data_IF_631316676536
#
_entry.id   IF_631316676536
#
_cell.length_a   1.000
_cell.length_b   1.000
_cell.length_c   1.000
_cell.angle_alpha   90.00
_cell.angle_beta   90.00
_cell.angle_gamma   90.00
#
_symmetry.space_group_name_H-M   'P 1'
#
loop_
_entity.id
_entity.type
_entity.pdbx_description
1 polymer ?
#
# COMPACT_ATOMS: atom_id res chain seq x y z
N UNK A 1 11.10 -5.31 -24.48
CA UNK A 1 12.76 -4.95 -24.41
C UNK A 1 13.57 -4.63 -23.32
N UNK A 2 13.65 -5.38 -22.62
CA UNK A 2 14.68 -5.34 -20.95
C UNK A 2 15.11 -6.63 -21.10
N UNK A 3 14.87 -8.16 -22.23
CA UNK A 3 15.43 -9.09 -22.71
C UNK A 3 16.70 -8.73 -23.97
N UNK A 4 16.39 -7.92 -24.68
CA UNK A 4 17.47 -6.91 -25.66
C UNK A 4 17.29 -7.91 -27.24
N UNK A 5 16.05 -8.80 -27.31
CA UNK A 5 15.57 -9.19 -28.69
C UNK A 5 15.08 -8.09 -29.53
N UNK A 6 14.77 -7.16 -29.39
CA UNK A 6 14.07 -6.49 -30.31
C UNK A 6 12.70 -6.06 -30.20
N UNK A 7 11.86 -6.62 -29.21
CA UNK A 7 10.96 -6.95 -29.08
C UNK A 7 10.01 -6.62 -27.43
N UNK A 8 8.83 -6.09 -27.71
CA UNK A 8 8.16 -5.29 -26.53
C UNK A 8 7.12 -6.49 -26.02
N UNK A 9 7.19 -7.60 -25.24
CA UNK A 9 6.22 -8.59 -24.64
C UNK A 9 5.91 -8.58 -23.41
N UNK A 10 5.10 -8.35 -23.06
CA UNK A 10 4.28 -8.02 -21.74
C UNK A 10 4.25 -9.64 -21.22
N UNK A 11 4.22 -10.58 -22.33
CA UNK A 11 4.15 -12.27 -21.31
C UNK A 11 5.41 -12.63 -21.42
N UNK A 12 6.82 -11.87 -21.91
CA UNK A 12 7.98 -12.68 -21.70
C UNK A 12 8.25 -11.94 -20.27
N UNK A 13 9.35 -13.26 -19.62
CA UNK A 13 9.15 -12.79 -17.86
C UNK A 13 10.46 -11.42 -17.99
N UNK A 14 11.40 -11.11 -18.70
CA UNK A 14 11.93 -10.02 -18.41
C UNK A 14 11.64 -9.20 -18.69
N UNK A 15 10.58 -8.75 -19.51
CA UNK A 15 10.10 -7.67 -20.40
C UNK A 15 8.66 -7.26 -19.28
N UNK A 16 8.22 -7.94 -19.05
CA UNK A 16 7.39 -8.17 -17.97
C UNK A 16 7.47 -7.38 -16.21
N UNK A 17 8.96 -7.99 -15.82
CA UNK A 17 9.62 -7.33 -14.30
C UNK A 17 10.03 -6.18 -15.13
N UNK A 18 10.40 -5.58 -15.98
CA UNK A 18 11.11 -4.34 -16.69
C UNK A 18 9.93 -3.70 -16.55
N UNK A 19 8.47 -3.65 -17.34
CA UNK A 19 7.39 -2.81 -17.47
C UNK A 19 6.65 -2.52 -16.06
N UNK A 20 6.58 -3.91 -15.60
CA UNK A 20 6.30 -2.97 -13.75
C UNK A 20 7.10 -2.67 -13.14
N UNK A 21 8.58 -2.85 -13.31
CA UNK A 21 9.42 -1.67 -12.59
C UNK A 21 9.52 -0.59 -13.11
N UNK A 22 9.19 -0.48 -14.06
CA UNK A 22 9.16 1.16 -15.08
C UNK A 22 7.76 1.52 -14.34
N UNK A 23 6.78 1.20 -14.76
CA UNK A 23 5.52 2.08 -13.81
C UNK A 23 5.77 2.63 -12.24
N UNK A 24 6.24 1.33 -11.55
CA UNK A 24 6.16 1.72 -10.09
C UNK A 24 7.13 2.84 -10.33
N UNK A 25 8.93 2.45 -10.81
CA UNK A 25 9.41 4.25 -10.71
C UNK A 25 8.57 5.47 -11.21
N UNK A 26 8.07 5.36 -12.25
CA UNK A 26 7.58 6.41 -12.69
C UNK A 26 6.22 6.75 -12.07
N UNK A 27 5.24 5.92 -11.48
CA UNK A 27 4.50 6.34 -10.24
C UNK A 27 4.99 6.89 -9.20
N UNK A 28 6.32 7.32 -8.82
CA UNK A 28 6.89 7.76 -7.62
C UNK A 28 7.39 6.30 -6.82
N UNK A 29 7.41 5.16 -6.86
CA UNK A 29 7.83 4.42 -6.15
C UNK A 29 9.48 4.58 -5.57
N UNK A 30 9.85 4.92 -4.37
CA UNK A 30 10.98 4.79 -3.61
C UNK A 30 11.55 3.37 -2.87
N UNK A 31 12.65 3.41 -3.08
CA UNK A 31 13.09 1.86 -3.13
C UNK A 31 13.89 1.95 -1.33
N UNK A 32 13.26 1.07 -0.91
CA UNK A 32 13.32 1.14 0.75
C UNK A 32 12.32 1.29 1.66
N UNK A 33 11.45 2.60 0.95
CA UNK A 33 10.34 3.09 1.59
C UNK A 33 9.28 2.01 2.49
N UNK A 34 8.84 2.23 3.14
CA UNK A 34 7.73 1.68 3.85
C UNK A 34 6.58 1.63 2.99
N UNK A 35 5.62 0.23 2.61
CA UNK A 35 4.38 0.24 1.41
C UNK A 35 3.43 0.38 2.82
N UNK A 36 3.07 -0.34 3.94
CA UNK A 36 2.54 0.11 4.73
C UNK A 36 2.34 -0.59 6.10
N UNK A 37 1.78 -0.25 6.99
CA UNK A 37 2.48 -0.83 8.32
C UNK A 37 0.73 -0.91 9.20
N UNK A 38 1.05 -2.14 10.15
CA UNK A 38 -0.58 -2.36 10.70
C UNK A 38 -0.89 -1.96 11.90
N UNK A 39 -1.70 -1.86 12.53
CA UNK A 39 -2.56 -1.02 13.47
C UNK A 39 -3.01 -1.54 14.41
N UNK A 40 -3.35 -1.29 15.15
CA UNK A 40 -4.48 -1.16 16.51
C UNK A 40 -5.50 -0.08 16.75
N UNK A 41 -6.77 -0.59 17.11
CA UNK A 41 -7.83 -0.36 17.78
C UNK A 41 -8.47 -0.56 18.86
N UNK A 42 -9.39 0.19 19.48
CA UNK A 42 -10.10 -0.29 19.93
C UNK A 42 -11.47 -0.74 19.32
N UNK A 43 -12.11 -1.94 19.57
CA UNK A 43 -13.24 -2.54 19.17
C UNK A 43 -13.10 -2.93 17.50
N UNK A 44 -14.27 -3.55 17.11
CA UNK A 44 -13.91 -4.84 15.75
C UNK A 44 -14.32 -3.75 14.44
N UNK A 45 -15.39 -3.01 14.48
CA UNK A 45 -15.62 -2.19 13.50
C UNK A 45 -15.18 -0.46 13.45
N UNK A 46 -14.36 0.22 12.55
CA UNK A 46 -13.86 1.56 12.90
C UNK A 46 -14.67 2.38 12.28
N UNK A 47 -14.82 3.55 12.85
CA UNK A 47 -15.71 4.13 12.02
C UNK A 47 -15.64 5.83 12.34
N UNK A 48 -14.46 6.09 12.58
CA UNK A 48 -14.08 7.69 13.59
C UNK A 48 -13.78 8.35 12.57
N UNK A 49 -12.75 7.83 11.71
CA UNK A 49 -12.48 8.48 10.37
C UNK A 49 -12.28 7.64 9.17
N UNK A 50 -12.32 8.43 8.25
CA UNK A 50 -12.90 8.43 6.46
C UNK A 50 -11.63 7.65 5.84
N UNK A 51 -11.59 6.67 6.09
CA UNK A 51 -10.31 5.60 5.03
C UNK A 51 -10.16 5.68 3.60
N UNK A 52 -9.23 6.07 3.13
CA UNK A 52 -8.97 6.49 1.88
C UNK A 52 -7.52 6.22 1.02
N UNK A 53 -7.34 4.98 0.24
CA UNK A 53 -5.99 5.17 -0.45
C UNK A 53 -6.08 6.43 -1.28
N UNK A 54 -6.58 7.35 -1.29
CA UNK A 54 -6.63 8.52 -2.41
C UNK A 54 -6.12 9.59 -1.64
N UNK A 55 -6.54 9.96 -0.30
CA UNK A 55 -6.42 10.97 0.47
C UNK A 55 -5.78 10.81 1.70
N UNK A 56 -4.37 11.41 1.93
CA UNK A 56 -3.96 11.06 3.30
C UNK A 56 -4.80 12.05 4.67
N UNK A 57 -4.09 11.35 5.61
CA UNK A 57 -4.57 11.94 6.80
C UNK A 57 -3.13 12.41 7.66
N UNK A 58 -2.95 14.00 8.74
CA UNK A 58 -1.89 13.59 8.96
C UNK A 58 -1.56 12.58 10.20
N UNK A 59 -0.50 11.87 10.55
CA UNK A 59 -0.54 10.87 11.99
C UNK A 59 -0.87 11.45 12.74
N UNK A 60 -0.84 13.05 13.32
CA UNK A 60 -1.14 13.08 14.69
C UNK A 60 -2.77 12.80 14.32
N UNK A 61 -3.18 13.25 13.89
CA UNK A 61 -5.04 13.33 13.50
C UNK A 61 -5.59 11.56 13.72
N UNK A 62 -4.78 11.00 12.73
CA UNK A 62 -4.76 9.41 13.19
C UNK A 62 -4.62 8.54 14.83
N UNK A 63 -3.77 9.37 14.91
CA UNK A 63 -3.08 8.77 16.47
C UNK A 63 -4.45 9.22 17.15
N UNK A 64 -4.58 10.69 17.13
CA UNK A 64 -5.72 11.21 18.29
C UNK A 64 -6.98 10.49 18.55
N UNK A 65 -7.29 10.08 17.24
CA UNK A 65 -8.76 9.10 17.01
C UNK A 65 -8.54 7.27 17.37
N UNK A 66 -7.26 7.28 18.22
CA UNK A 66 -7.31 5.87 19.02
C UNK A 66 -6.76 4.87 17.52
N UNK A 67 -6.35 5.02 16.58
CA UNK A 67 -5.27 4.36 16.12
C UNK A 67 -4.15 4.38 16.31
N UNK A 68 -2.92 3.23 16.64
CA UNK A 68 -1.61 2.67 16.78
C UNK A 68 -1.07 1.84 16.11
N UNK A 69 -0.37 2.50 15.72
CA UNK A 69 0.78 1.86 14.99
C UNK A 69 1.47 0.50 15.73
N UNK A 70 1.40 -0.42 14.74
CA UNK A 70 2.35 -1.61 15.76
C UNK A 70 3.91 -1.61 15.37
N UNK A 71 4.44 -0.90 13.91
CA UNK A 71 5.75 -0.80 13.44
C UNK A 71 5.55 0.83 13.59
N UNK A 72 6.92 0.92 13.88
CA UNK A 72 7.41 2.43 13.11
C UNK A 72 6.49 2.94 12.12
N UNK A 73 6.33 3.88 11.74
CA UNK A 73 6.38 4.74 10.90
C UNK A 73 6.55 6.15 10.24
N UNK A 74 7.06 5.99 9.39
CA UNK A 74 8.50 7.22 9.05
C UNK A 74 7.91 8.63 8.34
N UNK A 75 6.72 8.52 7.96
CA UNK A 75 6.07 9.54 7.59
C UNK A 75 4.99 11.04 8.16
N UNK A 76 5.08 11.93 8.17
CA UNK A 76 3.99 12.74 8.68
C UNK A 76 2.73 12.66 8.38
N UNK A 77 2.12 12.02 7.88
CA UNK A 77 0.64 11.69 6.82
C UNK A 77 0.89 10.55 6.29
N UNK A 78 -0.17 9.72 6.36
CA UNK A 78 -0.68 8.13 5.75
C UNK A 78 -1.58 8.00 5.18
N UNK A 79 -1.88 7.47 4.18
CA UNK A 79 -3.37 6.89 4.13
C UNK A 79 -3.87 5.94 4.80
N UNK A 80 -5.23 6.05 5.36
CA UNK A 80 -5.47 5.23 6.37
C UNK A 80 -6.56 4.10 5.69
N UNK A 81 -6.12 3.10 5.59
CA UNK A 81 -6.32 2.35 4.45
C UNK A 81 -7.10 0.99 5.58
N UNK A 82 -8.45 0.44 5.41
CA UNK A 82 -9.42 -0.64 5.78
C UNK A 82 -9.54 -1.76 5.02
N UNK A 83 -8.98 -2.71 5.38
CA UNK A 83 -9.98 -3.92 4.94
C UNK A 83 -10.78 -4.44 5.96
N UNK A 84 -12.32 -5.00 5.25
CA UNK A 84 -13.17 -5.29 5.95
C UNK A 84 -13.30 -6.84 5.82
N UNK A 85 -12.83 -7.67 7.10
CA UNK A 85 -13.03 -9.01 7.28
C UNK A 85 -14.55 -9.44 7.42
N UNK A 86 -15.02 -10.54 7.68
CA UNK A 86 -16.26 -11.08 8.53
C UNK A 86 -16.34 -10.39 9.91
N UNK A 87 -15.85 -10.30 10.41
CA UNK A 87 -15.81 -10.05 12.08
C UNK A 87 -15.63 -9.15 12.55
N UNK A 88 -14.33 -8.17 11.87
CA UNK A 88 -13.65 -7.15 12.25
C UNK A 88 -12.99 -6.67 10.84
N UNK A 89 -12.42 -5.10 11.18
CA UNK A 89 -12.09 -4.63 10.03
C UNK A 89 -10.35 -4.36 10.73
N UNK A 90 -9.86 -4.69 9.35
CA UNK A 90 -8.30 -4.14 9.85
C UNK A 90 -8.05 -2.99 8.80
N UNK A 91 -7.21 -1.78 10.23
CA UNK A 91 -6.52 -1.07 9.80
C UNK A 91 -5.40 -0.86 9.37
N UNK A 92 -4.56 -0.32 8.67
CA UNK A 92 -3.11 -0.02 8.53
C UNK A 92 -3.25 1.30 7.98
N UNK A 93 -1.87 1.82 7.97
CA UNK A 93 -1.31 3.18 7.68
C UNK A 93 -0.44 2.64 6.75
N UNK A 94 -0.89 3.63 5.50
CA UNK A 94 -0.35 3.19 4.09
C UNK A 94 0.75 4.67 3.67
N UNK A 95 1.94 4.13 3.53
CA UNK A 95 2.75 5.07 3.11
C UNK A 95 2.42 5.67 1.68
N UNK A 96 3.52 6.23 1.16
CA UNK A 96 3.36 7.03 -0.51
C UNK A 96 3.56 5.84 -1.27
N UNK A 97 4.25 4.76 -0.88
CA UNK A 97 4.52 3.40 -1.92
C UNK A 97 3.38 2.61 -1.79
N UNK A 98 1.97 2.50 -1.10
CA UNK A 98 0.74 2.08 -1.04
C UNK A 98 0.19 2.63 -2.05
N UNK A 99 0.44 3.83 -2.39
CA UNK A 99 -0.54 4.46 -3.16
C UNK A 99 0.27 4.60 -5.00
N UNK A 100 1.02 4.05 -4.83
CA UNK A 100 1.65 3.29 -6.14
C UNK A 100 0.87 2.07 -6.59
N UNK A 101 0.90 1.13 -6.09
CA UNK A 101 -0.10 -0.04 -5.90
C UNK A 101 -1.51 0.08 -6.20
N UNK A 102 -1.97 1.30 -5.93
CA UNK A 102 -3.37 1.76 -5.76
C UNK A 102 -3.40 2.61 -7.40
N UNK A 103 -2.16 2.91 -7.99
CA UNK A 103 -2.44 3.71 -9.36
C UNK A 103 -2.28 2.40 -10.21
N UNK A 104 -1.92 1.25 -9.69
CA UNK A 104 -1.66 -0.02 -10.95
C UNK A 104 -3.73 -0.37 -10.92
N UNK A 105 -4.02 -0.61 -9.86
CA UNK A 105 -5.19 -0.74 -9.86
C UNK A 105 -6.17 -0.05 -8.47
N UNK A 106 -6.77 0.51 -8.70
CA UNK A 106 -7.68 1.38 -7.54
C UNK A 106 -8.48 0.85 -6.73
N UNK A 107 -7.73 0.12 -6.01
CA UNK A 107 -8.68 -0.50 -4.87
C UNK A 107 -7.60 -0.56 -3.48
N UNK A 108 -7.82 -0.60 -2.43
CA UNK A 108 -7.50 -0.80 -1.54
C UNK A 108 -7.10 -2.32 -0.76
N UNK A 109 -7.87 -3.46 -1.46
CA UNK A 109 -8.13 -4.58 -0.95
C UNK A 109 -6.79 -5.02 -1.61
N UNK A 110 -7.11 -4.73 -3.11
CA UNK A 110 -5.96 -5.15 -4.16
C UNK A 110 -4.15 -4.73 -3.83
N UNK A 111 -3.87 -3.41 -3.25
CA UNK A 111 -2.99 -2.81 -2.75
C UNK A 111 -2.15 -3.85 -1.22
N UNK A 112 -3.08 -3.92 -0.71
CA UNK A 112 -2.84 -4.73 0.37
C UNK A 112 -2.90 -6.06 0.22
N UNK A 113 -3.33 -6.62 -0.89
CA UNK A 113 -3.19 -8.18 -1.14
C UNK A 113 -1.70 -8.23 -1.86
N UNK A 114 -1.35 -7.01 -2.38
CA UNK A 114 -0.26 -7.09 -3.10
C UNK A 114 1.18 -6.92 -2.22
N UNK A 115 0.97 -5.94 -0.63
CA UNK A 115 1.51 -5.72 -0.21
C UNK A 115 1.63 -7.16 0.89
N UNK A 116 0.83 -8.19 1.38
CA UNK A 116 0.71 -8.95 2.48
C UNK A 116 1.28 -10.28 1.44
N UNK A 117 1.50 -9.95 0.17
CA UNK A 117 1.69 -11.55 -0.74
C UNK A 117 3.67 -11.19 -0.68
N UNK A 118 3.85 -10.05 -1.05
CA UNK A 118 5.17 -9.52 -0.83
C UNK A 118 6.23 -9.50 0.40
N UNK A 119 5.05 -9.57 1.18
CA UNK A 119 5.88 -9.91 2.79
C UNK A 119 6.23 -11.00 2.70
N UNK A 120 5.34 -12.01 2.44
CA UNK A 120 4.95 -13.51 2.53
C UNK A 120 5.94 -13.92 2.15
N UNK A 121 6.29 -13.86 1.09
CA UNK A 121 7.19 -14.49 -0.39
C UNK A 121 8.75 -13.72 -0.11
N UNK A 122 8.97 -12.88 1.13
CA UNK A 122 10.73 -12.31 1.23
C UNK A 122 11.69 -13.31 1.86
#
# INVERSE_FOLDING_TARGET
DYNRDGVKDPWDLEDGIGILAKFMHKNGWRKGAQVAVPTKFKGKRYTRLKTSHRRTLPLKTILKHGITPLEPFNESKAYLLKNRNLTHDDIWLGAKNFRVLTRYNNSTSYGMAIHLIAEAVR
#
